data_IF_983379481146
#
_entry.id   IF_983379481146
#
_cell.length_a   1.000
_cell.length_b   1.000
_cell.length_c   1.000
_cell.angle_alpha   90.00
_cell.angle_beta   90.00
_cell.angle_gamma   90.00
#
_symmetry.space_group_name_H-M   'P 1'
#
loop_
_entity.id
_entity.type
_entity.pdbx_description
1 polymer ?
#
# COMPACT_ATOMS: atom_id res chain seq x y z
N UNK A 1 -52.31 -30.86 -78.15
CA UNK A 1 -54.30 -30.80 -77.92
C UNK A 1 -54.38 -30.36 -76.52
N UNK A 2 -55.31 -28.96 -76.99
CA UNK A 2 -56.68 -28.54 -76.44
C UNK A 2 -56.20 -27.00 -75.34
N UNK A 3 -56.26 -26.25 -75.83
CA UNK A 3 -56.58 -25.14 -75.38
C UNK A 3 -57.65 -24.38 -74.34
N UNK A 4 -57.23 -23.77 -73.01
CA UNK A 4 -58.62 -23.81 -72.43
C UNK A 4 -58.62 -21.99 -71.72
N UNK A 5 -59.87 -21.74 -71.94
CA UNK A 5 -60.37 -20.38 -72.06
C UNK A 5 -59.92 -19.76 -69.96
N UNK A 6 -59.63 -18.12 -70.47
CA UNK A 6 -59.76 -16.77 -69.71
C UNK A 6 -60.64 -16.72 -69.19
N UNK A 7 -61.05 -15.79 -67.77
CA UNK A 7 -61.77 -14.81 -67.36
C UNK A 7 -61.60 -14.97 -65.77
N UNK A 8 -61.70 -13.37 -65.64
CA UNK A 8 -62.32 -12.73 -64.55
C UNK A 8 -61.54 -13.24 -62.78
N UNK A 9 -60.72 -11.57 -62.51
CA UNK A 9 -60.59 -11.46 -61.36
C UNK A 9 -59.45 -9.95 -61.58
N UNK A 10 -60.63 -8.94 -61.98
CA UNK A 10 -59.59 -7.78 -61.36
C UNK A 10 -60.64 -6.40 -61.26
N UNK A 11 -61.64 -7.04 -60.96
CA UNK A 11 -62.53 -5.54 -60.07
C UNK A 11 -62.98 -5.33 -58.88
N UNK A 12 -62.02 -6.13 -57.93
CA UNK A 12 -62.07 -6.36 -56.42
C UNK A 12 -60.87 -5.01 -55.76
N UNK A 13 -59.54 -4.61 -56.32
CA UNK A 13 -58.57 -4.23 -56.11
C UNK A 13 -59.08 -2.53 -55.65
N UNK A 14 -59.53 -2.20 -56.71
CA UNK A 14 -59.90 -0.55 -56.66
C UNK A 14 -60.62 0.23 -55.92
N UNK A 15 -61.42 -0.48 -54.94
CA UNK A 15 -62.08 0.22 -53.91
C UNK A 15 -62.33 0.17 -52.57
N UNK A 16 -60.59 -0.44 -52.50
CA UNK A 16 -60.17 -0.55 -51.41
C UNK A 16 -59.38 0.86 -50.81
N UNK A 17 -58.99 1.16 -52.12
CA UNK A 17 -57.49 2.38 -52.03
C UNK A 17 -57.97 3.57 -51.82
N UNK A 18 -59.68 3.91 -52.65
CA UNK A 18 -59.85 5.33 -52.13
C UNK A 18 -60.84 5.33 -51.03
N UNK A 19 -61.25 4.66 -50.13
CA UNK A 19 -61.47 4.40 -49.07
C UNK A 19 -60.42 5.33 -47.58
N UNK A 20 -59.62 4.78 -48.12
CA UNK A 20 -58.30 5.16 -47.14
C UNK A 20 -57.77 6.49 -46.99
N UNK A 21 -58.04 6.82 -48.48
CA UNK A 21 -57.37 8.34 -48.67
C UNK A 21 -58.33 9.31 -48.22
N UNK A 22 -59.84 9.19 -47.89
CA UNK A 22 -60.58 9.93 -47.32
C UNK A 22 -60.72 10.21 -46.04
N UNK A 23 -59.84 9.43 -45.09
CA UNK A 23 -60.01 9.48 -43.75
C UNK A 23 -59.35 10.36 -42.69
N UNK A 24 -59.77 11.26 -42.15
CA UNK A 24 -58.70 12.27 -41.71
C UNK A 24 -58.34 11.67 -40.23
N UNK A 25 -58.76 10.57 -39.92
CA UNK A 25 -58.50 9.88 -38.35
C UNK A 25 -56.93 8.67 -39.02
N UNK A 26 -57.02 8.33 -40.36
CA UNK A 26 -56.01 7.67 -41.01
C UNK A 26 -54.72 8.94 -40.74
N UNK A 27 -54.99 9.91 -41.72
CA UNK A 27 -53.95 10.70 -41.76
C UNK A 27 -53.33 11.70 -40.26
N UNK A 28 -53.91 11.43 -39.02
CA UNK A 28 -53.37 11.84 -38.10
C UNK A 28 -52.88 10.87 -37.53
N UNK A 29 -53.03 9.37 -37.24
CA UNK A 29 -52.18 8.53 -37.01
C UNK A 29 -50.93 8.08 -37.90
N UNK A 30 -50.91 8.58 -39.07
CA UNK A 30 -49.72 8.61 -39.75
C UNK A 30 -48.88 10.26 -39.25
N UNK A 31 -49.25 10.98 -38.68
CA UNK A 31 -48.78 12.48 -38.80
C UNK A 31 -48.53 12.27 -36.99
N UNK A 32 -48.77 11.32 -35.84
CA UNK A 32 -48.42 10.85 -35.17
C UNK A 32 -47.82 10.04 -34.80
N UNK A 33 -47.71 9.41 -35.63
CA UNK A 33 -46.88 8.57 -35.37
C UNK A 33 -45.24 8.74 -36.35
N UNK A 34 -45.11 9.73 -37.29
CA UNK A 34 -44.37 10.01 -37.64
C UNK A 34 -43.62 11.28 -36.33
N UNK A 35 -44.75 11.96 -35.90
CA UNK A 35 -44.32 13.31 -35.31
C UNK A 35 -43.23 12.76 -33.67
N UNK A 36 -43.15 11.42 -32.90
CA UNK A 36 -42.93 11.26 -32.21
C UNK A 36 -41.70 9.97 -32.27
N UNK A 37 -41.39 9.80 -33.59
CA UNK A 37 -40.42 8.46 -34.21
C UNK A 37 -38.94 9.81 -34.42
N UNK A 38 -39.26 10.45 -35.07
CA UNK A 38 -38.18 11.70 -35.17
C UNK A 38 -37.33 12.74 -34.62
N UNK A 39 -37.71 12.54 -33.23
CA UNK A 39 -37.47 13.94 -32.63
C UNK A 39 -36.26 12.34 -31.08
N UNK A 40 -36.69 11.43 -31.07
CA UNK A 40 -35.73 10.33 -30.12
C UNK A 40 -34.68 10.30 -30.64
N UNK A 41 -34.13 10.27 -31.91
CA UNK A 41 -33.04 10.20 -33.06
C UNK A 41 -32.31 11.08 -33.66
N UNK A 42 -32.12 11.93 -33.43
CA UNK A 42 -31.76 12.60 -34.69
C UNK A 42 -31.51 14.21 -33.56
N UNK A 43 -30.62 13.62 -32.93
CA UNK A 43 -28.90 14.00 -32.49
C UNK A 43 -27.87 13.51 -32.28
N UNK A 44 -27.11 12.71 -33.36
CA UNK A 44 -26.53 12.07 -33.08
C UNK A 44 -25.04 13.01 -32.99
N UNK A 45 -25.00 12.88 -31.68
CA UNK A 45 -23.59 13.15 -30.50
C UNK A 45 -22.65 12.16 -30.42
N UNK A 46 -21.72 11.56 -31.65
CA UNK A 46 -21.01 10.30 -31.10
C UNK A 46 -20.35 10.79 -29.86
N UNK A 47 -20.34 11.78 -29.23
CA UNK A 47 -19.48 12.36 -28.30
C UNK A 47 -20.25 12.00 -27.05
N UNK A 48 -21.73 11.64 -26.79
CA UNK A 48 -22.13 12.03 -25.56
C UNK A 48 -22.17 10.27 -25.30
N UNK A 49 -21.90 9.77 -25.73
CA UNK A 49 -21.66 8.41 -25.07
C UNK A 49 -20.45 8.28 -24.47
N UNK A 50 -19.01 8.62 -25.12
CA UNK A 50 -17.61 8.82 -24.86
C UNK A 50 -17.72 9.58 -23.92
N UNK A 51 -18.18 10.76 -23.85
CA UNK A 51 -18.43 11.41 -22.68
C UNK A 51 -19.02 10.95 -21.67
N UNK A 52 -20.07 10.01 -21.47
CA UNK A 52 -20.71 9.68 -20.35
C UNK A 52 -19.70 8.34 -19.63
N UNK A 53 -19.01 7.51 -20.58
CA UNK A 53 -18.12 6.38 -19.92
C UNK A 53 -16.97 6.68 -19.73
N UNK A 54 -16.23 8.53 -20.53
CA UNK A 54 -15.00 8.85 -20.28
C UNK A 54 -15.52 9.75 -18.33
N UNK A 55 -16.37 10.59 -18.03
CA UNK A 55 -16.69 10.73 -16.86
C UNK A 55 -16.41 9.80 -16.13
N UNK A 56 -17.69 8.37 -16.75
CA UNK A 56 -17.54 7.14 -15.21
C UNK A 56 -16.40 6.91 -14.77
N UNK A 57 -15.34 6.78 -15.70
CA UNK A 57 -13.84 6.31 -15.81
C UNK A 57 -13.18 7.34 -15.00
N UNK A 58 -13.32 8.81 -15.58
CA UNK A 58 -12.34 9.65 -14.86
C UNK A 58 -12.80 9.54 -13.07
N UNK A 59 -14.30 9.42 -13.31
CA UNK A 59 -14.67 9.58 -11.65
C UNK A 59 -14.49 8.22 -10.96
N UNK A 60 -14.21 6.95 -11.10
CA UNK A 60 -13.55 5.75 -10.68
C UNK A 60 -12.23 5.75 -10.72
N UNK A 61 -11.44 6.34 -11.53
CA UNK A 61 -9.81 7.07 -11.64
C UNK A 61 -9.44 7.86 -10.02
N UNK A 62 -10.51 8.42 -10.09
CA UNK A 62 -10.41 9.75 -9.05
C UNK A 62 -11.04 8.84 -7.47
N UNK A 63 -11.86 8.10 -7.91
CA UNK A 63 -12.50 7.52 -6.64
C UNK A 63 -10.96 6.31 -5.75
N UNK A 64 -10.48 5.72 -6.94
CA UNK A 64 -9.35 4.83 -6.83
C UNK A 64 -7.99 5.81 -5.96
N UNK A 65 -7.78 6.76 -6.87
CA UNK A 65 -6.87 7.98 -6.42
C UNK A 65 -7.15 8.35 -5.19
N UNK A 66 -8.06 8.59 -5.06
CA UNK A 66 -9.09 9.16 -3.33
C UNK A 66 -8.56 7.93 -2.13
N UNK A 67 -8.58 6.61 -2.84
CA UNK A 67 -8.67 5.24 -2.22
C UNK A 67 -7.55 4.46 -1.62
N UNK A 68 -6.59 5.62 -2.27
CA UNK A 68 -5.51 4.89 -1.77
C UNK A 68 -5.00 5.75 -0.79
N UNK A 69 -5.51 5.60 0.20
CA UNK A 69 -4.53 5.58 1.42
C UNK A 69 -3.31 5.06 1.81
N UNK A 70 -2.41 5.82 2.04
CA UNK A 70 -0.85 5.12 2.49
C UNK A 70 -0.56 4.27 3.09
N UNK A 71 -0.27 3.01 2.72
CA UNK A 71 -0.36 1.55 3.13
C UNK A 71 0.14 1.85 5.03
N UNK A 72 -0.69 1.91 5.96
CA UNK A 72 0.39 2.46 7.23
C UNK A 72 1.50 1.63 7.27
N UNK A 73 2.40 2.08 8.14
CA UNK A 73 3.78 1.21 8.41
C UNK A 73 3.10 -0.23 9.20
N UNK A 74 3.37 -1.14 9.17
CA UNK A 74 3.06 -2.44 10.06
C UNK A 74 3.78 -2.19 11.60
N UNK A 75 2.50 -2.67 12.24
CA UNK A 75 2.94 -2.56 13.87
C UNK A 75 4.38 -3.36 13.90
N UNK A 76 5.34 -3.08 14.93
CA UNK A 76 6.21 -3.73 15.64
C UNK A 76 5.69 -4.63 16.62
N UNK A 77 6.04 -6.18 16.56
CA UNK A 77 5.99 -7.30 17.10
C UNK A 77 6.36 -7.12 18.12
N UNK A 78 5.82 -7.52 18.98
CA UNK A 78 6.07 -7.15 21.13
C UNK A 78 7.04 -8.49 21.05
N UNK A 79 8.39 -8.04 22.03
CA UNK A 79 9.27 -9.23 22.49
C UNK A 79 9.68 -8.94 23.73
N UNK A 80 10.11 -9.71 24.58
CA UNK A 80 10.39 -9.84 25.81
C UNK A 80 11.65 -10.22 25.68
N UNK A 81 13.21 -9.75 26.23
CA UNK A 81 14.48 -10.05 26.38
C UNK A 81 15.48 -10.05 27.48
N UNK A 82 16.36 -10.72 27.67
CA UNK A 82 17.17 -10.06 28.74
C UNK A 82 18.45 -9.70 27.96
N UNK A 83 18.90 -8.69 28.74
CA UNK A 83 20.25 -7.99 27.98
C UNK A 83 21.12 -9.02 28.97
N UNK A 84 22.54 -8.70 27.95
CA UNK A 84 23.55 -9.31 28.47
C UNK A 84 24.21 -8.55 29.76
N UNK A 85 24.10 -7.62 30.17
CA UNK A 85 24.21 -7.10 31.29
C UNK A 85 23.29 -7.52 32.25
N UNK A 86 22.51 -8.16 32.14
CA UNK A 86 21.43 -9.23 33.23
C UNK A 86 20.04 -8.26 33.29
N UNK A 87 19.63 -7.53 32.69
CA UNK A 87 18.85 -6.67 33.00
C UNK A 87 17.71 -6.92 32.10
N UNK A 88 16.48 -7.24 32.17
CA UNK A 88 15.04 -7.46 31.73
C UNK A 88 14.42 -6.22 30.84
N UNK A 89 14.21 -6.31 29.10
CA UNK A 89 13.52 -5.52 28.59
C UNK A 89 12.28 -6.35 28.05
N UNK A 90 11.31 -5.22 28.08
CA UNK A 90 9.91 -5.67 27.69
C UNK A 90 9.78 -4.52 26.47
N UNK A 91 9.74 -4.88 25.10
CA UNK A 91 9.50 -3.70 24.37
C UNK A 91 8.42 -3.21 24.33
N UNK A 92 6.88 -3.63 25.37
CA UNK A 92 6.14 -2.78 25.20
C UNK A 92 6.27 -1.69 26.30
N UNK A 93 7.31 -1.56 27.07
CA UNK A 93 8.09 -0.53 27.31
C UNK A 93 8.79 0.64 27.03
N UNK A 94 8.84 0.43 25.81
CA UNK A 94 9.81 1.47 24.52
C UNK A 94 9.07 2.03 23.33
N UNK A 95 8.35 1.00 23.63
CA UNK A 95 7.22 0.86 21.45
C UNK A 95 6.59 2.11 22.71
N UNK A 96 5.97 2.83 21.92
CA UNK A 96 5.10 3.96 22.42
C UNK A 96 5.75 4.99 22.73
N UNK A 97 6.64 4.98 23.51
CA UNK A 97 6.83 6.05 24.12
C UNK A 97 8.69 6.89 23.58
N UNK A 98 9.48 5.41 22.89
CA UNK A 98 10.83 6.12 22.19
C UNK A 98 10.65 5.67 20.98
N UNK A 99 11.47 6.19 19.77
CA UNK A 99 11.53 5.72 18.79
C UNK A 99 12.86 4.61 19.31
N UNK A 100 12.34 3.22 18.86
CA UNK A 100 13.24 1.88 19.20
C UNK A 100 14.12 1.52 18.06
N UNK A 101 15.17 1.47 17.69
CA UNK A 101 16.34 0.52 16.86
C UNK A 101 16.58 -0.66 17.30
N UNK A 102 16.25 -1.22 16.17
CA UNK A 102 16.29 -3.19 16.57
C UNK A 102 17.58 -3.16 15.50
N UNK A 103 19.01 -3.25 15.74
CA UNK A 103 19.57 -4.04 14.76
C UNK A 103 20.41 -5.49 15.14
N UNK A 104 19.67 -6.03 14.19
CA UNK A 104 20.16 -7.56 13.91
C UNK A 104 21.21 -7.69 13.51
N UNK A 105 21.94 -8.34 14.39
CA UNK A 105 23.76 -8.74 14.28
C UNK A 105 24.11 -9.61 14.60
N UNK A 106 25.34 -10.52 14.22
CA UNK A 106 26.49 -11.77 15.08
C UNK A 106 27.45 -11.13 14.75
N UNK A 107 28.37 -11.54 16.18
CA UNK A 107 29.75 -11.73 16.44
C UNK A 107 30.59 -12.18 15.33
N UNK A 108 30.58 -12.98 14.66
CA UNK A 108 31.10 -13.24 13.46
C UNK A 108 30.85 -12.22 11.63
N UNK A 109 29.54 -11.71 11.83
CA UNK A 109 29.23 -10.82 10.61
C UNK A 109 30.19 -9.73 10.61
N UNK A 110 31.02 -9.74 9.58
CA UNK A 110 32.32 -8.49 9.63
C UNK A 110 31.66 -7.21 9.09
N UNK A 111 30.48 -7.04 8.44
CA UNK A 111 29.78 -5.68 7.92
C UNK A 111 29.71 -5.13 9.49
N UNK A 112 28.74 -6.03 10.18
CA UNK A 112 28.48 -5.72 11.46
C UNK A 112 29.97 -5.28 12.76
N UNK A 113 30.86 -6.28 12.53
CA UNK A 113 32.15 -5.46 13.13
C UNK A 113 32.66 -3.89 12.66
N UNK A 114 32.54 -3.82 11.01
CA UNK A 114 32.73 -2.46 10.67
C UNK A 114 32.02 -1.10 10.85
N UNK A 115 30.57 -1.76 11.27
CA UNK A 115 29.68 -0.62 11.34
C UNK A 115 29.84 -0.34 12.78
N UNK A 116 30.30 -1.28 13.55
CA UNK A 116 29.92 -1.18 15.23
C UNK A 116 30.43 0.39 16.04
N UNK A 117 31.48 0.42 15.58
CA UNK A 117 31.93 1.69 16.11
C UNK A 117 31.42 3.30 15.91
N UNK A 118 31.02 3.02 14.60
CA UNK A 118 29.79 4.37 14.31
C UNK A 118 28.50 4.53 14.86
N UNK A 119 28.01 2.79 14.70
CA UNK A 119 26.44 2.64 15.58
C UNK A 119 26.83 3.12 17.10
N UNK A 120 28.05 2.99 18.00
CA UNK A 120 28.02 3.23 19.18
C UNK A 120 28.26 4.99 18.67
N UNK A 121 28.40 5.49 18.47
CA UNK A 121 28.33 7.13 17.74
C UNK A 121 26.94 7.54 17.62
N UNK A 122 26.07 6.56 17.12
CA UNK A 122 25.01 7.36 16.67
C UNK A 122 24.34 7.15 18.13
N UNK A 123 24.23 5.47 19.20
CA UNK A 123 23.46 5.93 20.19
C UNK A 123 23.57 6.71 21.36
N UNK A 124 24.95 7.09 21.38
CA UNK A 124 25.30 7.93 22.10
C UNK A 124 24.71 9.63 21.81
N UNK A 125 24.91 9.59 20.63
CA UNK A 125 24.26 11.19 19.79
C UNK A 125 22.78 11.60 20.15
N UNK A 126 22.15 10.06 20.05
CA UNK A 126 20.13 9.89 19.81
C UNK A 126 19.56 9.82 21.47
N UNK A 127 20.65 8.69 22.41
CA UNK A 127 19.78 8.11 23.19
C UNK A 127 19.11 8.96 24.05
N UNK A 128 19.69 10.01 24.21
CA UNK A 128 19.02 11.21 25.53
C UNK A 128 18.25 12.23 24.67
N UNK A 129 17.53 11.95 23.69
CA UNK A 129 16.73 12.63 22.78
C UNK A 129 15.17 11.66 22.40
N UNK A 130 15.04 11.05 23.26
CA UNK A 130 13.96 9.87 22.84
C UNK A 130 14.03 8.64 22.31
N UNK A 131 15.48 8.42 21.67
CA UNK A 131 15.92 7.15 20.62
C UNK A 131 16.47 6.02 21.57
N UNK A 132 15.75 4.86 21.73
CA UNK A 132 16.33 3.74 22.13
C UNK A 132 17.24 2.91 20.93
N UNK A 133 18.14 2.17 21.04
CA UNK A 133 19.24 1.54 20.22
C UNK A 133 19.15 -0.07 21.03
N UNK A 134 18.82 -1.54 21.02
CA UNK A 134 18.83 -2.13 21.01
C UNK A 134 19.55 -3.14 20.08
N UNK A 135 20.73 -3.67 20.12
CA UNK A 135 21.25 -5.32 18.99
C UNK A 135 21.36 -6.44 19.72
N UNK A 136 20.52 -7.02 18.74
CA UNK A 136 20.06 -8.57 19.11
C UNK A 136 21.28 -9.10 17.89
N UNK A 137 21.76 -10.13 18.82
CA UNK A 137 22.53 -10.85 18.78
C UNK A 137 22.11 -12.35 18.20
N UNK A 138 21.90 -12.75 16.96
CA UNK A 138 20.98 -13.73 16.05
C UNK A 138 21.75 -15.06 15.52
N UNK A 139 21.23 -16.08 16.11
CA UNK A 139 22.38 -17.27 16.32
C UNK A 139 24.01 -17.09 16.32
N UNK A 140 23.76 -16.62 18.07
CA UNK A 140 25.11 -16.23 18.01
C UNK A 140 25.49 -16.71 19.51
N UNK A 141 26.46 -16.81 19.88
CA UNK A 141 27.18 -16.95 21.57
C UNK A 141 26.69 -15.86 22.36
N UNK A 142 26.60 -15.63 23.44
CA UNK A 142 26.79 -15.02 24.78
C UNK A 142 28.30 -14.89 24.82
N UNK A 143 29.42 -15.75 24.86
CA UNK A 143 30.56 -15.47 24.72
C UNK A 143 30.92 -14.46 23.99
N UNK A 144 30.76 -14.95 22.52
CA UNK A 144 31.29 -13.87 20.97
C UNK A 144 30.60 -12.69 21.34
N UNK A 145 29.41 -12.81 21.81
CA UNK A 145 28.81 -11.32 21.45
C UNK A 145 29.17 -10.62 22.69
N UNK A 146 29.50 -11.43 24.04
CA UNK A 146 30.22 -10.16 24.85
C UNK A 146 32.08 -9.75 24.35
N UNK A 147 32.18 -10.78 23.86
CA UNK A 147 33.67 -10.52 23.22
C UNK A 147 33.86 -9.52 22.02
N UNK A 148 32.70 -9.62 21.24
CA UNK A 148 32.31 -8.08 20.00
C UNK A 148 32.18 -6.94 20.83
N UNK A 149 31.51 -6.97 22.21
CA UNK A 149 31.19 -5.73 22.69
C UNK A 149 32.25 -5.06 23.32
N UNK A 150 33.20 -5.98 23.64
CA UNK A 150 34.48 -5.59 24.48
C UNK A 150 35.40 -5.31 22.93
N UNK A 151 35.55 -5.45 22.30
CA UNK A 151 36.57 -5.52 21.86
C UNK A 151 36.35 -4.01 20.33
N UNK A 152 34.83 -3.88 20.22
CA UNK A 152 34.51 -2.76 19.70
C UNK A 152 33.88 -1.55 20.41
N UNK A 153 34.08 -1.99 21.62
CA UNK A 153 33.35 -0.52 22.68
C UNK A 153 31.94 -0.63 22.46
N UNK A 154 31.14 -1.60 22.46
CA UNK A 154 29.76 -1.39 22.37
C UNK A 154 29.48 -0.34 23.59
N UNK A 155 28.41 1.06 23.08
CA UNK A 155 27.69 1.65 24.62
C UNK A 155 26.60 1.16 24.80
N UNK A 156 25.77 0.79 23.67
CA UNK A 156 24.27 -0.30 23.08
C UNK A 156 24.14 -0.98 23.77
N UNK A 157 22.81 -1.33 24.48
CA UNK A 157 22.42 -2.81 24.71
C UNK A 157 22.75 -3.84 23.88
N UNK A 158 22.68 -5.25 24.23
CA UNK A 158 22.89 -6.06 23.60
C UNK A 158 22.22 -7.03 24.52
N UNK A 159 21.42 -7.76 23.81
CA UNK A 159 20.72 -8.99 24.15
C UNK A 159 21.20 -10.55 22.90
N UNK A 160 20.64 -11.33 23.12
CA UNK A 160 20.70 -12.67 22.59
C UNK A 160 19.36 -13.11 21.79
N UNK A 161 19.19 -13.35 20.46
CA UNK A 161 18.40 -14.63 20.07
C UNK A 161 18.87 -15.50 19.11
N UNK A 162 19.48 -16.77 20.08
CA UNK A 162 19.59 -17.56 19.39
C UNK A 162 18.96 -18.66 18.23
N UNK A 163 17.69 -18.68 18.32
CA UNK A 163 16.10 -19.64 17.96
C UNK A 163 15.61 -18.02 16.68
N UNK A 164 15.94 -16.99 16.59
CA UNK A 164 15.70 -15.88 15.86
C UNK A 164 13.97 -16.28 16.21
N UNK A 165 13.45 -16.18 17.73
CA UNK A 165 12.77 -15.81 18.10
C UNK A 165 12.04 -14.20 17.88
N UNK A 166 13.22 -13.39 17.86
CA UNK A 166 12.56 -12.24 17.59
C UNK A 166 12.96 -11.78 16.64
N UNK A 167 14.16 -11.96 15.57
CA UNK A 167 14.22 -12.03 14.56
C UNK A 167 13.29 -11.76 13.25
N UNK A 168 13.03 -13.60 13.44
CA UNK A 168 11.85 -13.48 12.26
C UNK A 168 10.04 -13.22 11.99
N UNK A 169 9.77 -12.57 13.27
CA UNK A 169 8.54 -11.52 13.27
C UNK A 169 8.81 -10.35 12.92
N UNK A 170 10.09 -9.99 12.62
CA UNK A 170 10.92 -8.93 12.23
C UNK A 170 11.05 -8.84 10.52
N UNK A 171 10.92 -9.88 9.98
CA UNK A 171 11.43 -10.01 8.64
C UNK A 171 13.20 -9.99 8.74
N UNK A 172 13.47 -10.82 9.79
CA UNK A 172 14.79 -10.93 8.96
C UNK A 172 15.69 -11.78 8.60
N UNK A 173 16.58 -11.98 7.52
CA UNK A 173 16.60 -12.65 6.08
C UNK A 173 18.08 -12.48 6.37
N UNK A 174 19.13 -12.35 6.86
CA UNK A 174 20.33 -12.41 7.03
C UNK A 174 20.82 -11.02 8.19
N UNK A 175 22.34 -11.08 8.46
CA UNK A 175 22.60 -9.59 9.04
C UNK A 175 24.06 -9.08 7.89
N UNK A 176 23.77 -7.75 8.40
CA UNK A 176 23.69 -7.01 9.49
C UNK A 176 21.94 -6.12 8.98
N UNK A 177 20.94 -6.33 9.39
CA UNK A 177 19.54 -5.79 9.35
C UNK A 177 19.18 -4.94 10.82
N UNK A 178 18.10 -3.71 9.97
CA UNK A 178 18.07 -3.15 10.99
C UNK A 178 16.85 -2.50 10.93
N UNK A 179 16.03 -2.29 11.73
CA UNK A 179 14.52 -2.01 11.91
C UNK A 179 14.35 -0.94 12.77
N UNK A 180 13.76 0.39 12.37
CA UNK A 180 13.16 1.30 12.89
C UNK A 180 12.18 1.65 13.01
N UNK A 181 11.25 1.84 14.55
CA UNK A 181 9.82 1.79 14.98
C UNK A 181 9.98 3.24 15.69
N UNK A 182 9.02 4.19 15.30
CA UNK A 182 8.49 5.32 15.41
C UNK A 182 7.90 5.00 16.77
N UNK A 183 7.49 6.29 17.10
CA UNK A 183 6.54 6.51 18.65
C UNK A 183 4.95 6.00 18.14
N UNK A 184 4.59 5.06 17.39
CA UNK A 184 3.31 5.01 17.42
C UNK A 184 3.63 3.50 17.62
N UNK A 185 4.74 3.09 17.37
CA UNK A 185 4.88 1.84 17.28
C UNK A 185 4.57 0.88 15.49
N UNK A 186 5.07 1.99 14.99
CA UNK A 186 5.26 1.39 13.52
C UNK A 186 6.43 1.23 13.37
N UNK A 187 6.54 0.23 11.94
CA UNK A 187 7.76 0.03 11.54
C UNK A 187 8.36 0.51 10.35
N UNK A 188 8.85 1.88 10.10
CA UNK A 188 8.83 3.10 9.51
C UNK A 188 9.86 3.02 8.55
N UNK A 189 11.22 1.83 8.64
CA UNK A 189 12.42 1.96 8.07
C UNK A 189 12.92 0.40 8.72
N UNK A 190 13.34 -0.64 7.44
CA UNK A 190 14.11 -1.50 7.08
C UNK A 190 15.22 -1.30 6.40
N UNK A 191 16.26 -1.19 7.19
CA UNK A 191 17.73 -1.74 6.08
C UNK A 191 18.53 -2.93 6.72
N UNK A 192 18.86 -3.05 4.82
CA UNK A 192 19.65 -4.47 4.70
C UNK A 192 21.14 -3.67 4.70
N UNK A 193 21.78 -4.93 5.22
CA UNK A 193 23.70 -4.46 4.74
C UNK A 193 24.25 -3.03 5.66
N UNK A 194 25.66 -3.01 4.82
CA UNK A 194 26.23 -2.16 5.67
C UNK A 194 26.16 -0.34 5.40
N UNK A 195 24.98 -0.18 5.85
CA UNK A 195 24.19 1.17 5.35
C UNK A 195 23.54 1.78 6.87
N UNK A 196 23.24 1.23 8.33
CA UNK A 196 23.12 1.88 9.15
C UNK A 196 23.60 3.31 9.76
N UNK A 197 24.80 3.38 9.90
CA UNK A 197 25.71 4.18 10.12
C UNK A 197 25.60 5.72 9.57
N UNK A 198 25.19 5.36 8.42
CA UNK A 198 24.65 6.39 7.05
C UNK A 198 23.54 6.80 6.83
N UNK A 199 22.25 6.02 7.27
CA UNK A 199 21.04 6.29 6.94
C UNK A 199 20.22 6.53 8.22
N UNK A 200 20.93 6.08 9.30
CA UNK A 200 19.83 6.45 10.54
C UNK A 200 20.33 7.57 10.91
N UNK A 201 21.03 8.61 11.17
CA UNK A 201 21.08 9.99 11.61
C UNK A 201 20.01 10.93 11.31
N UNK A 202 19.56 10.66 9.64
CA UNK A 202 18.96 11.38 8.73
C UNK A 202 17.63 10.57 9.05
N UNK A 203 17.35 9.39 9.24
CA UNK A 203 16.14 8.72 9.73
C UNK A 203 15.34 9.28 10.84
N UNK A 204 16.33 9.40 12.33
CA UNK A 204 15.94 9.59 13.32
C UNK A 204 15.71 11.12 13.62
N UNK A 205 16.49 11.84 12.90
CA UNK A 205 15.84 13.70 12.91
C UNK A 205 14.87 13.90 12.27
N UNK A 206 14.47 13.23 10.88
CA UNK A 206 13.43 13.24 10.57
C UNK A 206 11.96 13.42 11.50
N UNK A 207 12.42 11.58 11.92
CA UNK A 207 11.81 10.65 13.08
C UNK A 207 11.20 12.25 14.19
N UNK A 208 12.22 12.46 14.88
CA UNK A 208 11.98 13.57 16.12
C UNK A 208 11.85 14.93 15.77
N UNK A 209 11.48 15.00 14.28
CA UNK A 209 10.98 16.98 13.83
C UNK A 209 9.64 16.37 14.10
N UNK A 210 9.02 15.29 13.44
CA UNK A 210 7.37 15.23 13.09
C UNK A 210 7.11 14.78 14.58
N UNK A 211 7.43 14.03 15.52
CA UNK A 211 7.02 13.72 17.08
C UNK A 211 8.13 14.01 17.79
N UNK A 212 8.03 14.96 18.50
CA UNK A 212 8.91 15.30 19.59
C UNK A 212 8.52 14.64 20.91
N UNK A 213 9.32 14.53 21.59
CA UNK A 213 9.69 13.38 23.05
C UNK A 213 8.50 14.21 23.73
N UNK A 214 7.47 13.62 24.28
CA UNK A 214 6.53 14.12 25.25
C UNK A 214 7.52 14.82 26.61
N UNK A 215 7.40 16.29 26.93
CA UNK A 215 8.23 16.82 27.57
C UNK A 215 7.33 16.42 29.31
#
# INVERSE_FOLDING_TARGET
MVHGRVGRIEQAGSSIEADVAADRRAQLVLEVVHARHYTRWSRGDPYGYYSGVALRLLTLVLLLVLAVRGEAAPAAPGFKVKLLDGKALDSHDVIGKKILVLRFQASYCKPCAKEAPGLARVYDRYRSRGVELLAIHVQDTAKDARAFVRKYKVTYPVALDTKLTIGNPFGFKGSPYTVVIDQKGEMVAQIHGESAVARLPRILDELLKKNPPSS
#
